data_IF_717132538435
#
_entry.id   IF_717132538435
#
_cell.length_a   1.000
_cell.length_b   1.000
_cell.length_c   1.000
_cell.angle_alpha   90.00
_cell.angle_beta   90.00
_cell.angle_gamma   90.00
#
_symmetry.space_group_name_H-M   'P 1'
#
loop_
_entity.id
_entity.type
_entity.pdbx_description
1 polymer ?
#
# COMPACT_ATOMS: atom_id res chain seq x y z
N UNK A 1 5.95 4.78 12.34
CA UNK A 1 4.67 3.81 12.89
C UNK A 1 3.45 3.53 12.30
N UNK A 2 2.26 4.47 12.31
CA UNK A 2 1.04 4.07 11.84
C UNK A 2 1.57 4.07 9.80
N UNK A 3 2.25 4.53 8.95
CA UNK A 3 2.37 4.46 7.84
C UNK A 3 3.23 3.03 7.60
N UNK A 4 4.20 2.53 8.41
CA UNK A 4 4.76 1.24 8.10
C UNK A 4 4.04 0.56 8.26
N UNK A 5 3.27 0.32 9.70
CA UNK A 5 1.97 -0.75 10.20
C UNK A 5 1.35 -0.43 8.55
N UNK A 6 0.88 0.50 7.99
CA UNK A 6 -0.67 0.33 7.22
C UNK A 6 0.11 -0.08 5.96
N UNK A 7 1.63 0.57 5.48
CA UNK A 7 2.57 -0.31 4.69
C UNK A 7 3.03 -2.36 4.73
N UNK A 8 2.98 -2.45 5.69
CA UNK A 8 3.24 -3.43 5.98
C UNK A 8 1.76 -4.28 5.60
N UNK A 9 0.71 -3.70 6.01
CA UNK A 9 -0.42 -4.51 5.73
C UNK A 9 -0.96 -4.48 4.12
N UNK A 10 -0.51 -3.23 3.66
CA UNK A 10 -0.50 -3.36 1.96
C UNK A 10 0.53 -4.35 1.14
N UNK A 11 1.53 -4.38 1.75
CA UNK A 11 2.82 -5.60 1.62
C UNK A 11 1.99 -6.92 1.34
N UNK A 12 1.58 -7.13 3.06
CA UNK A 12 0.86 -8.52 2.76
C UNK A 12 -0.66 -8.97 2.12
N UNK A 13 -1.25 -8.20 2.15
CA UNK A 13 -2.09 -8.48 1.02
C UNK A 13 -2.04 -7.68 -0.55
N UNK A 14 -1.05 -7.93 -0.98
CA UNK A 14 -0.05 -7.29 -1.90
C UNK A 14 -0.22 -9.05 -3.11
N UNK A 15 0.29 -8.84 -4.27
CA UNK A 15 1.46 -10.11 -4.84
C UNK A 15 2.26 -10.23 -4.57
N UNK A 16 2.85 -9.42 -3.88
CA UNK A 16 4.11 -9.36 -3.30
C UNK A 16 4.47 -10.07 -1.77
N UNK A 17 3.67 -10.66 -1.47
CA UNK A 17 3.29 -11.39 -0.11
C UNK A 17 4.24 -12.28 0.51
N UNK A 18 4.83 -13.06 -0.61
CA UNK A 18 6.13 -13.86 -0.17
C UNK A 18 7.35 -13.42 -0.29
N UNK A 19 7.51 -11.95 -0.66
CA UNK A 19 8.45 -11.47 -0.92
C UNK A 19 9.12 -11.03 0.83
N UNK A 20 9.98 -10.59 1.57
CA UNK A 20 10.94 -10.21 2.55
C UNK A 20 10.46 -8.84 2.45
N UNK A 21 10.43 -8.07 1.30
CA UNK A 21 10.25 -6.16 1.55
C UNK A 21 9.33 -6.09 0.11
N UNK A 22 8.41 -5.63 -0.17
CA UNK A 22 7.67 -4.79 -0.99
C UNK A 22 7.77 -3.42 -0.65
N UNK A 23 7.63 -2.71 -1.88
CA UNK A 23 8.06 -1.61 -2.74
C UNK A 23 6.46 -1.04 -2.31
N UNK A 24 6.28 0.00 -1.20
CA UNK A 24 4.77 0.42 -1.58
C UNK A 24 4.88 1.88 -1.29
N UNK A 25 4.05 2.41 -2.17
CA UNK A 25 3.33 3.84 -2.50
C UNK A 25 2.24 4.70 -1.59
N UNK A 26 2.95 5.69 -1.07
CA UNK A 26 1.78 6.39 -0.05
C UNK A 26 1.73 8.04 -0.68
N UNK A 27 0.63 8.14 -0.80
CA UNK A 27 0.23 9.55 -1.19
C UNK A 27 -1.12 10.19 -0.51
N UNK A 28 -1.30 10.96 -0.34
CA UNK A 28 -2.75 11.81 -0.01
C UNK A 28 -4.22 11.09 -0.48
N UNK A 29 -4.83 10.69 -0.02
CA UNK A 29 -6.18 10.01 -1.16
C UNK A 29 -6.58 10.94 -2.20
N UNK A 30 -6.75 12.58 -1.74
CA UNK A 30 -7.05 13.59 -2.63
C UNK A 30 -5.95 13.86 -3.71
N UNK A 31 -5.43 13.09 -3.96
CA UNK A 31 -4.38 13.02 -5.06
C UNK A 31 -4.56 11.81 -6.08
N UNK A 32 -5.03 10.86 -5.38
CA UNK A 32 -5.74 9.59 -5.97
C UNK A 32 -6.43 10.21 -6.80
N UNK A 33 -7.01 9.84 -8.08
CA UNK A 33 -7.99 9.62 -9.33
C UNK A 33 -8.35 7.96 -9.96
N UNK A 34 -9.51 8.00 -9.91
CA UNK A 34 -10.49 7.08 -11.00
C UNK A 34 -10.44 6.99 -12.10
N UNK A 35 -10.13 6.91 -12.95
CA UNK A 35 -10.52 7.66 -14.48
C UNK A 35 -11.89 7.16 -15.10
N UNK A 36 -12.49 7.70 -15.64
CA UNK A 36 -14.02 7.68 -15.98
C UNK A 36 -13.81 6.49 -16.92
N UNK A 37 -15.42 5.13 -16.03
CA UNK A 37 -15.14 3.75 -17.12
C UNK A 37 -14.30 3.14 -16.53
N UNK A 38 -13.11 3.48 -15.74
CA UNK A 38 -12.33 2.28 -15.40
C UNK A 38 -12.99 1.11 -14.54
N UNK A 39 -12.44 0.34 -14.14
CA UNK A 39 -12.83 -0.95 -13.74
C UNK A 39 -12.84 -0.54 -11.86
N UNK A 40 -14.10 -1.07 -11.10
CA UNK A 40 -13.27 -1.30 -9.79
C UNK A 40 -12.08 -1.49 -9.23
N UNK A 41 -11.45 -0.70 -8.61
CA UNK A 41 -10.56 -0.90 -7.79
C UNK A 41 -9.00 -0.73 -8.34
N UNK A 42 -9.07 0.23 -9.72
CA UNK A 42 -8.60 0.63 -10.87
C UNK A 42 -8.07 2.24 -10.59
N UNK A 43 -6.87 3.07 -9.93
CA UNK A 43 -6.86 3.96 -10.01
C UNK A 43 -5.25 4.69 -10.34
N UNK A 44 -4.94 6.05 -10.88
CA UNK A 44 -4.11 6.37 -11.20
C UNK A 44 -3.72 7.60 -10.50
N UNK A 45 -2.15 7.33 -10.03
CA UNK A 45 -1.68 8.69 -9.62
C UNK A 45 -0.03 9.37 -10.27
N UNK A 46 0.09 10.73 -10.25
CA UNK A 46 0.68 11.62 -10.63
C UNK A 46 2.60 11.72 -9.98
N UNK A 47 2.00 11.83 -8.16
CA UNK A 47 3.15 11.98 -7.49
C UNK A 47 2.61 11.35 -6.32
N UNK A 48 3.63 9.96 -6.04
CA UNK A 48 3.73 9.56 -4.84
C UNK A 48 5.14 9.70 -4.21
N UNK A 49 4.89 9.09 -2.79
CA UNK A 49 6.63 8.70 -1.94
C UNK A 49 6.38 6.94 -2.11
N UNK A 50 7.63 6.63 -2.47
CA UNK A 50 7.53 4.95 -1.90
C UNK A 50 8.26 4.59 -0.53
N UNK A 51 8.23 3.68 -0.13
CA UNK A 51 8.86 2.95 1.34
C UNK A 51 8.30 1.62 1.00
N UNK A 52 9.92 1.18 1.76
CA UNK A 52 9.99 -0.51 1.35
C UNK A 52 9.47 -1.10 3.12
N UNK A 53 8.19 -1.81 2.78
CA UNK A 53 7.70 -2.66 3.89
C UNK A 53 8.25 -4.22 4.13
N UNK A 54 8.04 -4.48 4.78
CA UNK A 54 8.12 -5.80 5.45
C UNK A 54 7.06 -6.91 5.67
N UNK A 55 6.49 -7.84 4.93
CA UNK A 55 5.46 -8.47 4.45
C UNK A 55 5.04 -9.35 5.97
N UNK A 56 5.78 -9.28 7.03
CA UNK A 56 5.51 -10.00 8.39
C UNK A 56 4.33 -8.86 9.33
N UNK A 57 3.37 -9.80 9.61
CA UNK A 57 2.56 -8.73 10.50
C UNK A 57 2.28 -9.39 11.81
N UNK A 58 3.46 -10.44 12.45
CA UNK A 58 3.01 -11.37 13.58
C UNK A 58 3.68 -9.91 14.71
N UNK A 59 4.05 -8.90 14.68
CA UNK A 59 3.83 -8.04 15.51
C UNK A 59 2.21 -6.69 15.81
N UNK A 60 1.86 -6.72 14.64
CA UNK A 60 0.69 -6.15 14.19
C UNK A 60 -0.44 -6.86 15.10
N UNK A 61 -1.13 -5.97 16.23
CA UNK A 61 -2.16 -6.16 16.84
C UNK A 61 -3.70 -5.72 16.79
N UNK A 62 -4.79 -6.35 16.57
CA UNK A 62 -5.49 -4.99 16.60
C UNK A 62 -5.79 -4.70 18.07
N UNK A 63 -5.93 -2.97 17.80
CA UNK A 63 -6.81 -2.78 19.06
C UNK A 63 -8.04 -2.36 19.46
#
# INVERSE_FOLDING_TARGET
>A
RAFEEAASLAAYYSSGRDQKKVEVDYLQQKNVKKPSGAKPGFVVYYTNYSMVAETDLTGLKQV
#
